data_IF_660097675465
#
_entry.id   IF_660097675465
#
_cell.length_a   1.000
_cell.length_b   1.000
_cell.length_c   1.000
_cell.angle_alpha   90.00
_cell.angle_beta   90.00
_cell.angle_gamma   90.00
#
_symmetry.space_group_name_H-M   'P 1'
#
loop_
_entity.id
_entity.type
_entity.pdbx_description
1 polymer ?
#
# COMPACT_ATOMS: atom_id res chain seq x y z
N UNK A 1 9.87 -4.32 20.81
CA UNK A 1 9.61 -3.12 19.93
C UNK A 1 10.93 -3.47 18.96
N UNK A 2 12.18 -3.59 19.01
CA UNK A 2 12.88 -3.59 18.38
C UNK A 2 12.62 -4.83 16.75
N UNK A 3 12.33 -6.21 17.05
CA UNK A 3 11.67 -6.75 16.15
C UNK A 3 10.76 -6.48 15.48
N UNK A 4 9.88 -5.00 15.59
CA UNK A 4 8.91 -5.03 14.51
C UNK A 4 9.68 -3.56 13.68
N UNK A 5 10.15 -3.20 13.94
CA UNK A 5 10.64 -2.31 13.41
C UNK A 5 11.80 -2.46 11.96
N UNK A 6 12.77 -3.66 12.64
CA UNK A 6 13.58 -4.56 11.37
C UNK A 6 12.57 -5.13 10.52
N UNK A 7 11.07 -5.45 10.76
CA UNK A 7 10.07 -6.05 10.01
C UNK A 7 9.79 -5.06 9.10
N UNK A 8 9.81 -3.65 9.36
CA UNK A 8 8.68 -2.28 8.68
C UNK A 8 10.06 -2.19 7.60
N UNK A 9 11.26 -1.79 8.00
CA UNK A 9 12.30 -1.72 7.26
C UNK A 9 12.45 -2.44 5.92
N UNK A 10 12.85 -4.09 6.66
CA UNK A 10 12.62 -4.97 5.39
C UNK A 10 11.38 -4.96 4.28
N UNK A 11 10.46 -4.37 4.80
CA UNK A 11 9.20 -3.96 3.77
C UNK A 11 9.52 -3.02 2.87
N UNK A 12 9.71 -1.71 3.73
CA UNK A 12 10.52 -0.65 3.03
C UNK A 12 11.27 -1.08 1.88
N UNK A 13 12.42 -1.44 2.42
CA UNK A 13 13.76 -1.99 1.74
C UNK A 13 13.15 -2.50 0.02
N UNK A 14 12.46 -4.07 0.44
CA UNK A 14 11.71 -4.74 -0.43
C UNK A 14 11.10 -3.80 -1.64
N UNK A 15 9.84 -3.07 -1.05
CA UNK A 15 8.91 -2.39 -1.37
C UNK A 15 9.83 -1.18 -3.12
N UNK A 16 10.93 -0.44 -2.15
CA UNK A 16 11.39 0.22 -2.99
C UNK A 16 12.69 -0.91 -3.97
N UNK A 17 13.23 -1.47 -3.34
CA UNK A 17 14.02 -2.38 -4.53
C UNK A 17 13.07 -3.29 -5.84
N UNK A 18 11.88 -3.41 -4.99
CA UNK A 18 11.06 -3.98 -6.41
C UNK A 18 10.45 -2.91 -7.78
N UNK A 19 10.50 -1.84 -6.70
CA UNK A 19 10.39 -0.57 -7.58
C UNK A 19 11.67 0.22 -8.59
N UNK A 20 12.18 -0.16 -8.40
CA UNK A 20 14.05 0.03 -8.85
C UNK A 20 14.54 -0.91 -10.13
N UNK A 21 13.39 -2.42 -10.43
CA UNK A 21 13.58 -3.41 -11.09
C UNK A 21 13.15 -2.48 -12.34
N UNK A 22 14.49 -2.99 -13.49
CA UNK A 22 14.24 -2.10 -14.78
C UNK A 22 13.20 -2.53 -15.93
N UNK A 23 12.50 -3.24 -15.59
CA UNK A 23 11.34 -4.68 -16.15
C UNK A 23 10.41 -4.14 -15.18
N UNK A 24 9.50 -3.04 -15.44
CA UNK A 24 7.86 -3.29 -14.59
C UNK A 24 7.07 -2.37 -15.38
N UNK A 25 6.13 -2.48 -15.69
CA UNK A 25 5.11 -1.54 -16.09
C UNK A 25 4.96 -0.42 -15.42
N UNK A 26 4.89 0.87 -16.11
CA UNK A 26 4.99 2.04 -14.86
C UNK A 26 3.50 1.67 -14.05
N UNK A 27 4.11 2.26 -12.34
CA UNK A 27 2.99 2.65 -11.48
C UNK A 27 2.37 0.84 -11.10
N UNK A 28 2.91 -0.15 -11.91
CA UNK A 28 2.74 -1.36 -11.15
C UNK A 28 3.57 -1.33 -9.89
N UNK A 29 3.59 -1.12 -8.93
CA UNK A 29 4.77 -0.65 -7.89
C UNK A 29 3.78 -2.25 -6.49
N UNK A 30 4.71 -1.82 -5.36
CA UNK A 30 4.50 -2.53 -3.93
C UNK A 30 3.97 -1.58 -2.88
N UNK A 31 4.10 -0.19 -3.34
CA UNK A 31 4.27 0.59 -1.97
C UNK A 31 2.57 0.58 -1.72
N UNK A 32 1.93 0.53 -2.53
CA UNK A 32 0.05 0.93 -1.79
C UNK A 32 -0.26 -0.21 -1.36
N UNK A 33 0.18 -1.38 -1.78
CA UNK A 33 0.08 -2.68 -1.16
C UNK A 33 0.65 -3.44 0.17
N UNK A 34 1.88 -2.62 0.32
CA UNK A 34 3.03 -3.15 1.62
C UNK A 34 2.22 -1.96 2.44
N UNK A 35 1.78 -0.37 1.96
CA UNK A 35 1.20 0.37 3.06
C UNK A 35 0.33 0.41 3.74
N UNK A 36 -0.59 -0.48 2.90
CA UNK A 36 -1.95 -0.94 3.36
C UNK A 36 -1.75 -2.07 5.45
N UNK A 37 -0.79 -3.10 4.77
CA UNK A 37 -0.59 -3.82 6.33
C UNK A 37 -0.08 -2.91 7.07
N UNK A 38 1.04 -1.83 6.75
CA UNK A 38 1.76 -1.23 7.58
C UNK A 38 1.01 -0.27 8.07
N UNK A 39 0.08 0.07 7.66
CA UNK A 39 -0.70 1.64 8.22
C UNK A 39 -1.64 0.79 9.12
N UNK A 40 -2.28 -0.51 8.73
CA UNK A 40 -3.12 -0.95 9.63
C UNK A 40 -2.38 -1.40 11.14
N UNK A 41 -1.24 -2.31 10.86
CA UNK A 41 -0.23 -2.47 11.94
C UNK A 41 0.39 -1.60 12.93
N UNK A 42 0.96 -0.21 12.23
CA UNK A 42 1.85 0.56 12.96
C UNK A 42 0.87 2.01 12.94
N UNK A 43 0.00 2.17 12.73
CA UNK A 43 -1.16 3.49 12.48
C UNK A 43 -0.88 4.61 11.59
N UNK A 44 -1.62 5.45 11.33
CA UNK A 44 -1.80 6.92 10.58
C UNK A 44 -0.26 6.91 10.55
N UNK A 45 0.58 7.68 11.22
CA UNK A 45 1.34 8.20 11.44
C UNK A 45 2.94 7.10 10.43
N UNK A 46 2.57 6.12 10.85
CA UNK A 46 3.70 5.58 10.20
C UNK A 46 3.19 4.97 8.58
N UNK A 47 1.62 5.05 8.52
CA UNK A 47 1.65 4.16 7.38
C UNK A 47 1.91 6.17 6.13
N UNK A 48 1.46 6.96 7.18
CA UNK A 48 1.91 8.51 6.32
C UNK A 48 3.25 8.41 5.62
N UNK A 49 4.41 8.37 6.65
CA UNK A 49 5.67 8.56 6.33
C UNK A 49 6.33 6.83 5.42
N UNK A 50 5.43 6.06 5.76
CA UNK A 50 5.80 5.00 4.80
C UNK A 50 5.75 5.28 3.02
N UNK A 51 4.47 5.75 2.89
CA UNK A 51 4.30 6.01 1.59
C UNK A 51 5.11 7.40 0.71
N UNK A 52 5.20 8.27 1.69
CA UNK A 52 6.10 9.60 1.82
C UNK A 52 7.24 9.30 1.52
N UNK A 53 8.12 8.51 2.24
CA UNK A 53 9.25 8.40 2.04
C UNK A 53 9.51 7.09 1.03
N UNK A 54 8.54 6.46 0.63
CA UNK A 54 9.34 5.37 -0.38
C UNK A 54 8.79 6.02 -1.90
N UNK A 55 8.23 7.28 -2.18
CA UNK A 55 8.28 8.11 -2.93
C UNK A 55 9.91 8.56 -3.29
N UNK A 56 9.95 9.75 -2.19
CA UNK A 56 10.67 10.55 -2.28
C UNK A 56 12.35 9.59 -2.10
N UNK A 57 12.24 8.94 -1.13
CA UNK A 57 13.32 7.72 -1.75
C UNK A 57 13.67 6.90 -2.96
N UNK A 58 12.83 6.32 -3.67
CA UNK A 58 12.79 6.42 -4.72
C UNK A 58 13.38 7.54 -5.98
N UNK A 59 12.81 8.67 -5.49
CA UNK A 59 12.61 9.51 -7.05
C UNK A 59 14.64 10.16 -6.49
N UNK A 60 15.10 10.24 -5.42
CA UNK A 60 16.56 10.48 -4.76
C UNK A 60 17.66 9.53 -5.52
N UNK A 61 16.73 8.57 -5.52
CA UNK A 61 17.50 7.23 -6.07
C UNK A 61 17.80 7.30 -7.58
N UNK A 62 16.78 7.77 -8.17
CA UNK A 62 16.63 7.42 -10.00
C UNK A 62 17.41 9.06 -10.20
N UNK A 63 17.37 9.57 -9.27
CA UNK A 63 18.01 11.29 -9.41
C UNK A 63 16.52 12.04 -9.93
N UNK A 64 15.28 11.71 -10.05
CA UNK A 64 14.12 12.06 -11.02
C UNK A 64 13.33 12.99 -9.84
N UNK A 65 14.05 13.55 -8.61
CA UNK A 65 12.99 14.36 -7.92
C UNK A 65 12.90 15.84 -8.48
N UNK A 66 11.87 16.51 -8.04
CA UNK A 66 10.81 17.32 -8.67
C UNK A 66 9.57 17.58 -7.90
N UNK A 67 8.75 18.50 -9.21
CA UNK A 67 7.32 19.02 -8.42
C UNK A 67 6.54 17.77 -8.71
N UNK A 68 6.89 16.90 -9.43
CA UNK A 68 5.90 15.91 -9.07
C UNK A 68 6.22 14.70 -7.91
N UNK A 69 7.64 15.02 -7.47
CA UNK A 69 7.48 14.02 -6.08
C UNK A 69 6.79 15.34 -4.86
N UNK A 70 6.64 16.51 -5.13
CA UNK A 70 6.13 17.26 -4.10
C UNK A 70 4.42 17.12 -3.78
N UNK A 71 3.72 16.42 -4.81
CA UNK A 71 2.35 16.35 -4.80
C UNK A 71 2.07 14.50 -4.68
N UNK A 72 3.07 13.79 -5.29
CA UNK A 72 2.91 12.70 -4.88
C UNK A 72 3.62 12.02 -3.74
N UNK A 73 4.36 12.25 -3.13
CA UNK A 73 4.80 12.04 -1.47
C UNK A 73 3.43 12.39 -0.90
N UNK A 74 2.96 13.40 -0.51
CA UNK A 74 2.16 13.69 0.30
C UNK A 74 1.08 12.99 0.19
N UNK A 75 0.47 12.26 -1.36
CA UNK A 75 -0.91 11.98 -1.79
C UNK A 75 -0.69 10.46 -1.36
N UNK A 76 0.73 9.79 -1.72
CA UNK A 76 0.53 8.39 -0.75
C UNK A 76 0.67 8.52 0.63
N UNK A 77 1.22 9.30 1.18
CA UNK A 77 1.28 9.85 2.69
C UNK A 77 -0.15 9.74 2.91
N UNK A 78 -1.23 10.66 2.55
CA UNK A 78 -2.42 10.08 2.69
C UNK A 78 -3.14 9.16 2.54
N UNK A 79 -2.94 8.32 1.63
CA UNK A 79 -3.32 6.76 1.25
C UNK A 79 -3.03 6.44 2.22
N UNK A 80 -1.82 6.57 2.99
CA UNK A 80 -1.54 5.83 4.40
C UNK A 80 -2.60 6.13 6.15
N UNK A 81 -2.77 7.22 5.82
CA UNK A 81 -3.48 7.81 6.35
C UNK A 81 -4.88 7.45 6.55
N UNK A 82 -5.54 7.79 5.52
CA UNK A 82 -6.76 7.09 4.80
C UNK A 82 -6.48 5.12 5.51
N UNK A 83 -5.79 4.81 4.52
CA UNK A 83 -5.73 3.19 5.52
C UNK A 83 -5.86 2.62 6.67
N UNK A 84 -4.96 3.50 7.36
CA UNK A 84 -4.98 3.30 9.05
C UNK A 84 -6.26 3.27 9.45
N UNK A 85 -7.21 4.52 8.90
CA UNK A 85 -8.87 4.41 9.42
C UNK A 85 -9.41 3.53 8.99
N UNK A 86 -9.83 2.83 7.49
CA UNK A 86 -10.23 1.61 6.81
C UNK A 86 -10.10 0.60 7.40
N UNK A 87 -8.78 0.21 7.92
CA UNK A 87 -8.41 -0.97 8.59
C UNK A 87 -8.34 -1.06 10.06
N UNK A 88 -8.59 -0.31 10.62
CA UNK A 88 -8.69 -0.43 11.81
C UNK A 88 -9.91 -1.85 12.47
N UNK A 89 -11.19 -2.23 11.91
CA UNK A 89 -11.59 -2.86 12.15
C UNK A 89 -11.99 -3.65 10.86
N UNK A 90 -10.65 -4.02 9.97
CA UNK A 90 -10.72 -4.59 8.48
C UNK A 90 -9.61 -5.36 8.33
N UNK A 91 -9.76 -6.45 7.85
CA UNK A 91 -8.28 -7.49 8.18
C UNK A 91 -8.10 -7.98 7.30
N UNK A 92 -9.42 -8.76 6.57
CA UNK A 92 -9.72 -9.96 5.08
C UNK A 92 -9.37 -9.13 3.62
N UNK A 93 -8.79 -10.53 3.20
CA UNK A 93 -8.18 -10.07 1.35
C UNK A 93 -9.15 -9.18 1.26
N UNK A 94 -10.25 -9.87 0.99
CA UNK A 94 -11.57 -8.65 0.29
C UNK A 94 -11.33 -7.18 0.43
N UNK A 95 -11.06 -7.07 1.93
CA UNK A 95 -10.85 -4.94 2.50
C UNK A 95 -9.51 -4.85 1.44
N UNK A 96 -8.22 -5.43 1.92
CA UNK A 96 -7.22 -4.83 1.02
C UNK A 96 -7.30 -4.60 -0.43
N UNK A 97 -8.45 -5.49 -0.89
CA UNK A 97 -8.73 -5.50 -2.39
C UNK A 97 -9.47 -4.11 -3.09
N UNK A 98 -10.47 -3.91 -2.08
CA UNK A 98 -11.55 -2.68 -2.02
C UNK A 98 -10.76 -1.73 -1.95
N UNK A 99 -9.93 -1.51 -0.82
CA UNK A 99 -8.90 -0.51 -0.76
C UNK A 99 -8.34 -0.08 -1.59
N UNK A 100 -7.36 -0.85 -2.46
CA UNK A 100 -6.63 -0.81 -3.51
C UNK A 100 -7.31 -0.22 -4.82
N UNK A 101 -8.79 -0.46 -4.99
CA UNK A 101 -9.56 -0.35 -5.68
C UNK A 101 -9.72 1.31 -6.01
N UNK A 102 -10.93 1.31 -4.55
CA UNK A 102 -10.69 2.66 -4.43
C UNK A 102 -9.77 3.88 -4.17
N UNK A 103 -8.50 3.13 -3.36
CA UNK A 103 -7.58 4.16 -3.26
C UNK A 103 -6.71 4.40 -4.81
N UNK A 104 -6.56 3.48 -5.76
CA UNK A 104 -6.12 3.83 -6.80
C UNK A 104 -7.14 4.67 -7.45
N UNK A 105 -8.01 4.29 -7.60
CA UNK A 105 -8.81 5.44 -8.49
C UNK A 105 -8.88 6.63 -8.09
N UNK A 106 -8.91 6.85 -6.82
CA UNK A 106 -9.20 8.51 -5.78
C UNK A 106 -7.44 8.81 -6.36
N UNK A 107 -6.47 8.54 -6.17
CA UNK A 107 -5.07 9.18 -6.29
C UNK A 107 -4.97 9.06 -7.65
N UNK A 108 -5.61 8.15 -8.68
CA UNK A 108 -5.45 8.54 -10.28
C UNK A 108 -6.21 9.52 -10.27
N UNK A 109 -7.37 9.99 -9.90
CA UNK A 109 -7.79 10.94 -10.32
C UNK A 109 -7.47 12.56 -9.75
N UNK A 110 -7.20 12.24 -8.34
CA UNK A 110 -6.28 13.43 -8.26
C UNK A 110 -5.00 14.02 -8.46
N UNK A 111 -4.25 13.04 -8.90
CA UNK A 111 -3.11 13.38 -9.63
C UNK A 111 -3.61 13.28 -11.14
N UNK A 112 -3.73 12.54 -11.52
CA UNK A 112 -4.01 12.46 -12.91
C UNK A 112 -5.11 13.49 -13.44
N UNK A 113 -6.03 14.07 -13.54
CA UNK A 113 -6.51 14.74 -13.41
C UNK A 113 -7.12 16.18 -13.26
N UNK A 114 -6.18 16.78 -12.13
CA UNK A 114 -6.26 18.06 -11.92
C UNK A 114 -4.29 18.16 -11.81
N UNK A 115 -3.45 17.57 -11.44
CA UNK A 115 -1.93 18.19 -11.63
C UNK A 115 -1.33 18.25 -12.98
N UNK A 116 -1.93 17.52 -13.75
CA UNK A 116 -1.41 17.87 -15.48
C UNK A 116 -2.39 18.84 -16.17
N UNK A 117 -3.85 18.90 -15.48
CA UNK A 117 -4.35 20.20 -16.15
C UNK A 117 -4.19 21.05 -15.43
N UNK A 118 -4.14 21.85 -13.98
CA UNK A 118 -3.99 22.61 -13.51
C UNK A 118 -2.72 23.22 -13.37
N UNK A 119 -1.69 22.16 -13.73
CA UNK A 119 -0.14 22.56 -12.78
C UNK A 119 0.32 22.70 -14.08
N UNK A 120 0.38 21.62 -15.51
CA UNK A 120 1.32 21.80 -16.32
C UNK A 120 0.44 22.35 -17.88
N UNK A 121 -0.86 22.62 -17.45
CA UNK A 121 -1.64 23.37 -18.02
C UNK A 121 -2.06 22.24 -19.50
N UNK A 122 -1.98 20.96 -19.32
CA UNK A 122 -2.09 20.08 -19.99
C UNK A 122 -3.62 20.07 -20.53
N UNK A 123 -4.00 19.70 -21.94
CA UNK A 123 -5.63 19.71 -22.38
C UNK A 123 -5.63 18.52 -21.40
N UNK A 124 -7.44 18.93 -20.95
CA UNK A 124 -8.41 17.87 -19.94
C UNK A 124 -8.61 16.79 -20.42
N UNK A 125 -8.89 16.76 -21.39
CA UNK A 125 -9.00 15.90 -22.56
C UNK A 125 -7.90 14.68 -23.11
N UNK A 126 -6.93 15.12 -23.32
CA UNK A 126 -5.22 14.54 -23.42
C UNK A 126 -5.37 13.74 -21.87
N UNK A 127 -6.02 14.58 -20.99
CA UNK A 127 -5.32 13.89 -19.67
C UNK A 127 -6.40 12.98 -19.44
N UNK A 128 -7.53 12.86 -19.51
CA UNK A 128 -8.38 11.88 -19.45
C UNK A 128 -8.32 10.53 -20.50
N UNK A 129 -7.63 10.59 -21.68
CA UNK A 129 -7.61 9.82 -22.20
C UNK A 129 -6.43 9.15 -22.07
N UNK A 130 -5.22 9.87 -21.62
CA UNK A 130 -4.14 8.75 -21.17
C UNK A 130 -3.97 8.78 -19.90
N UNK A 131 -5.03 9.27 -18.45
CA UNK A 131 -5.08 8.46 -17.49
C UNK A 131 -6.28 7.13 -17.68
N UNK A 132 -7.05 6.72 -18.75
CA UNK A 132 -7.51 5.39 -18.89
C UNK A 132 -6.45 4.49 -19.26
N UNK A 133 -5.85 4.21 -19.81
CA UNK A 133 -4.63 3.31 -20.03
C UNK A 133 -3.81 2.85 -18.33
N UNK A 134 -3.72 4.42 -17.90
CA UNK A 134 -2.50 4.39 -16.67
C UNK A 134 -3.42 4.06 -15.92
N UNK A 135 -4.79 4.40 -15.34
CA UNK A 135 -5.27 3.45 -14.37
C UNK A 135 -5.50 2.19 -14.48
N UNK A 136 -5.84 1.94 -15.45
CA UNK A 136 -6.16 0.18 -15.68
C UNK A 136 -4.48 -0.60 -15.39
N UNK A 137 -3.53 -0.07 -15.79
CA UNK A 137 -2.48 -0.68 -15.29
C UNK A 137 -2.11 -0.53 -14.38
N UNK A 138 -2.25 0.39 -13.44
CA UNK A 138 -2.19 0.73 -11.89
C UNK A 138 -3.39 -0.18 -11.12
N UNK A 139 -4.60 -0.30 -11.78
CA UNK A 139 -5.19 -1.06 -10.88
C UNK A 139 -5.18 -2.47 -10.91
N UNK A 140 -4.71 -3.21 -11.98
CA UNK A 140 -4.22 -4.51 -12.17
C UNK A 140 -3.15 -5.00 -11.21
N UNK A 141 -2.17 -3.92 -10.82
CA UNK A 141 -0.75 -4.10 -10.57
C UNK A 141 -1.44 -4.30 -8.72
N UNK A 142 -2.29 -3.12 -8.40
CA UNK A 142 -2.50 -3.38 -6.85
C UNK A 142 -3.67 -4.08 -6.28
N UNK A 143 -4.25 -4.49 -7.37
CA UNK A 143 -5.38 -5.92 -7.45
C UNK A 143 -4.80 -6.94 -6.93
N UNK A 144 -3.88 -7.66 -7.74
CA UNK A 144 -2.70 -8.88 -7.84
C UNK A 144 -2.72 -8.64 -6.57
N UNK A 145 -1.47 -7.16 -6.12
CA UNK A 145 -0.74 -7.99 -5.12
C UNK A 145 -0.93 -7.42 -3.65
N UNK A 146 -2.81 -6.90 -3.74
CA UNK A 146 -3.86 -6.81 -2.67
C UNK A 146 -3.86 -8.05 -2.28
N UNK A 147 -4.08 -9.03 -3.22
CA UNK A 147 -4.92 -10.28 -3.30
C UNK A 147 -3.41 -11.48 -2.66
N UNK A 148 -2.67 -10.98 -3.23
CA UNK A 148 -1.37 -12.51 -2.51
C UNK A 148 -0.68 -11.41 -1.48
N UNK A 149 -0.05 -10.29 -1.58
CA UNK A 149 1.43 -9.84 -1.07
C UNK A 149 0.60 -8.78 0.33
N UNK A 150 -0.37 -8.12 0.53
CA UNK A 150 -0.97 -7.35 1.57
C UNK A 150 -1.85 -7.86 2.73
N UNK A 151 -1.82 -9.51 2.36
CA UNK A 151 -2.57 -10.67 3.21
C UNK A 151 -1.65 -11.09 4.09
N UNK A 152 -0.53 -11.37 3.17
CA UNK A 152 1.00 -12.04 3.54
C UNK A 152 1.66 -11.06 4.80
N UNK A 153 1.76 -9.90 4.14
CA UNK A 153 2.40 -8.55 4.96
C UNK A 153 2.08 -8.58 6.50
N UNK A 154 0.29 -8.64 5.99
CA UNK A 154 0.05 -8.55 7.59
C UNK A 154 0.10 -9.49 8.49
N UNK A 155 0.11 -10.67 8.19
CA UNK A 155 0.62 -11.52 9.09
C UNK A 155 1.95 -11.79 9.29
N UNK A 156 2.67 -11.28 8.62
CA UNK A 156 4.08 -11.23 8.72
C UNK A 156 4.60 -10.09 9.75
N UNK A 157 3.96 -8.84 9.73
CA UNK A 157 4.03 -7.89 10.62
C UNK A 157 3.11 -7.82 11.99
N UNK A 158 1.97 -8.70 12.20
CA UNK A 158 1.28 -9.10 13.36
C UNK A 158 1.07 -10.54 13.26
N UNK A 159 2.21 -11.34 13.50
CA UNK A 159 1.76 -12.62 13.79
C UNK A 159 0.54 -12.94 15.15
N UNK A 160 -0.61 -13.20 14.84
CA UNK A 160 -1.50 -13.88 14.54
C UNK A 160 -0.86 -14.69 16.57
N UNK A 161 -1.15 -14.32 17.58
CA UNK A 161 -1.20 -15.08 18.45
C UNK A 161 -1.97 -16.52 18.54
N UNK A 162 -1.62 -17.51 18.65
CA UNK A 162 -2.29 -19.21 18.25
C UNK A 162 -3.09 -18.64 19.41
N UNK A 163 -4.34 -18.81 19.22
CA UNK A 163 -6.02 -19.14 20.11
C UNK A 163 -5.67 -20.35 20.67
N UNK A 164 -4.84 -20.64 22.08
CA UNK A 164 -5.01 -21.60 22.60
C UNK A 164 -6.06 -22.02 22.58
N UNK A 165 -6.36 -22.89 22.82
CA UNK A 165 -8.20 -24.06 22.51
C UNK A 165 -8.23 -24.13 23.83
N UNK A 166 -9.03 -23.54 24.81
CA UNK A 166 -9.13 -24.01 25.94
C UNK A 166 -9.11 -25.68 25.97
N UNK A 167 -8.36 -25.85 27.05
CA UNK A 167 -8.02 -27.75 27.01
C UNK A 167 -9.03 -28.13 28.24
N UNK A 168 -10.59 -27.87 28.18
CA UNK A 168 -11.86 -28.00 28.55
C UNK A 168 -12.29 -29.42 27.95
N UNK A 169 -11.93 -29.78 26.78
CA UNK A 169 -12.56 -30.96 25.93
C UNK A 169 -11.66 -31.97 26.14
N UNK A 170 -10.79 -32.52 27.05
CA UNK A 170 -10.00 -33.78 27.47
C UNK A 170 -10.11 -33.97 28.62
N UNK A 171 -11.27 -34.01 29.01
CA UNK A 171 -11.62 -35.01 30.58
C UNK A 171 -13.05 -35.49 30.11
N UNK A 172 -13.21 -36.59 29.80
CA UNK A 172 -14.41 -37.44 30.06
C UNK A 172 -15.22 -39.02 29.13
N UNK A 173 -13.60 -40.10 29.24
CA UNK A 173 -14.02 -41.21 28.85
C UNK A 173 -12.52 -41.73 29.72
N UNK A 174 -13.59 -42.22 30.53
CA UNK A 174 -12.66 -43.29 32.25
C UNK A 174 -13.92 -44.18 32.03
N UNK A 175 -13.88 -45.07 31.30
CA UNK A 175 -14.42 -46.43 31.69
C UNK A 175 -13.81 -47.09 32.52
N UNK A 176 -14.90 -47.50 33.65
CA UNK A 176 -14.56 -48.92 34.43
C UNK A 176 -15.76 -48.61 35.79
#
# INVERSE_FOLDING_TARGET
MKQSWLKLVGVFAFSLLFRLLPIRPPNVELILTSQMPVAKAYGGFVGFFFGAISILAFDVITGTLGPWSLITAPAYGLLGVGAAWYFKRRSRKKHFVYFAIVGTLFYDALTGLTVGPLIFHQPFLAAVLGQIPFTLMHLLGNVAFALLWSAFLLRFLQPQEKKTVPGFLTMGFSTK
#
